data_IF_098429450231
#
_entry.id   IF_098429450231
#
_cell.length_a   1.000
_cell.length_b   1.000
_cell.length_c   1.000
_cell.angle_alpha   90.00
_cell.angle_beta   90.00
_cell.angle_gamma   90.00
#
_symmetry.space_group_name_H-M   'P 1'
#
loop_
_entity.id
_entity.type
_entity.pdbx_description
1 polymer ?
#
# COMPACT_ATOMS: atom_id res chain seq x y z
N UNK A 1 21.34 -9.97 -2.12
CA UNK A 1 20.25 -9.20 -1.45
C UNK A 1 19.79 -7.74 -2.00
N UNK A 2 18.97 -8.16 -2.52
CA UNK A 2 18.58 -7.07 -3.77
C UNK A 2 16.90 -6.48 -2.97
N UNK A 3 16.87 -5.15 -2.00
CA UNK A 3 15.79 -4.67 -1.68
C UNK A 3 15.50 -3.63 -2.87
N UNK A 4 14.40 -3.91 -2.78
CA UNK A 4 13.77 -2.87 -4.23
C UNK A 4 13.80 -1.52 -4.04
N UNK A 5 14.11 -0.49 -4.78
CA UNK A 5 13.94 1.12 -4.52
C UNK A 5 13.33 1.21 -3.64
N UNK A 6 12.03 0.70 -3.72
CA UNK A 6 10.80 1.38 -3.08
C UNK A 6 10.82 1.38 -1.56
N UNK A 7 11.33 -0.08 -1.49
CA UNK A 7 11.55 -0.59 0.05
C UNK A 7 12.79 0.03 0.62
N UNK A 8 13.65 0.35 0.40
CA UNK A 8 14.74 1.34 0.59
C UNK A 8 14.29 2.70 0.75
N UNK A 9 13.13 3.43 0.21
CA UNK A 9 13.05 4.62 0.14
C UNK A 9 12.29 4.32 1.18
N UNK A 10 10.85 3.58 1.82
CA UNK A 10 9.99 3.38 2.54
C UNK A 10 10.89 3.00 3.87
N UNK A 11 11.71 2.27 4.10
CA UNK A 11 12.82 1.79 5.24
C UNK A 11 13.85 3.60 5.61
N UNK A 12 13.87 4.52 4.65
CA UNK A 12 14.72 5.38 4.91
C UNK A 12 13.56 6.73 5.39
N UNK A 13 12.42 6.67 5.14
CA UNK A 13 11.30 7.53 5.52
C UNK A 13 9.93 7.38 5.66
N UNK A 14 10.61 6.58 7.08
CA UNK A 14 9.60 6.28 7.58
C UNK A 14 8.31 7.30 8.50
N UNK A 15 8.37 8.67 8.55
CA UNK A 15 7.96 9.63 8.65
C UNK A 15 6.23 9.71 7.29
N UNK A 16 6.23 9.04 6.07
CA UNK A 16 5.52 8.43 5.58
C UNK A 16 4.47 7.53 5.48
N UNK A 17 5.02 6.85 6.80
CA UNK A 17 3.97 5.72 6.85
C UNK A 17 3.73 5.09 8.52
N UNK A 18 2.59 4.35 9.14
CA UNK A 18 1.91 3.48 7.69
C UNK A 18 0.78 4.51 6.94
N UNK A 19 0.82 4.16 5.79
CA UNK A 19 0.08 4.94 5.08
C UNK A 19 -2.00 4.40 4.95
N UNK A 20 -2.78 5.43 5.10
CA UNK A 20 -4.12 5.11 5.72
C UNK A 20 -4.74 4.81 4.17
N UNK A 21 -5.29 3.47 4.02
CA UNK A 21 -5.55 3.18 2.24
C UNK A 21 -6.53 4.06 2.40
N UNK A 22 -7.67 4.08 3.56
CA UNK A 22 -8.83 4.40 3.23
C UNK A 22 -8.75 6.11 3.00
N UNK A 23 -8.00 6.96 3.31
CA UNK A 23 -7.98 8.42 3.61
C UNK A 23 -6.58 8.90 2.72
N UNK A 24 -5.58 7.91 2.51
CA UNK A 24 -4.51 8.39 1.61
C UNK A 24 -4.63 8.83 0.18
N UNK A 25 -3.77 9.78 -0.11
CA UNK A 25 -3.77 9.90 -1.79
C UNK A 25 -3.00 8.78 -2.70
N UNK A 26 -3.70 9.00 -3.84
CA UNK A 26 -2.73 8.03 -4.95
C UNK A 26 -1.39 8.42 -4.76
N UNK A 27 -0.59 9.75 -4.81
CA UNK A 27 1.18 9.18 -4.63
C UNK A 27 1.33 8.68 -3.24
N UNK A 28 1.03 8.57 -2.44
CA UNK A 28 1.18 8.04 -0.85
C UNK A 28 1.02 6.59 -1.06
N UNK A 29 -0.02 6.14 -1.67
CA UNK A 29 -0.15 4.92 -2.21
C UNK A 29 0.64 4.09 -2.78
N UNK A 30 1.17 4.91 -4.23
CA UNK A 30 2.44 4.39 -5.16
C UNK A 30 3.55 4.30 -4.13
N UNK A 31 4.04 5.25 -3.40
CA UNK A 31 5.47 5.27 -2.54
C UNK A 31 5.32 3.50 -1.80
N UNK A 32 4.06 3.08 -1.40
CA UNK A 32 3.72 1.55 -0.39
C UNK A 32 4.66 0.66 -1.60
N UNK A 33 6.00 -0.12 -0.63
CA UNK A 33 6.05 -1.28 -1.29
C UNK A 33 5.27 -2.26 -2.13
N UNK A 34 5.18 -2.84 -2.77
CA UNK A 34 4.15 -3.61 -3.14
C UNK A 34 2.63 -3.26 -3.99
N UNK A 35 2.96 -1.60 -3.50
CA UNK A 35 1.89 -0.81 -4.20
C UNK A 35 1.73 -0.78 -5.76
N UNK A 36 1.34 -1.34 -6.53
CA UNK A 36 1.95 -1.14 -7.97
C UNK A 36 -0.14 -0.13 -8.20
N UNK A 37 0.55 0.46 -9.73
CA UNK A 37 -0.60 1.43 -10.01
C UNK A 37 -2.11 0.92 -10.06
N UNK A 38 -2.32 -0.21 -10.85
CA UNK A 38 -3.51 -0.78 -11.11
C UNK A 38 -4.12 -1.29 -9.92
N UNK A 39 -3.01 -2.01 -8.61
CA UNK A 39 -3.66 -1.88 -7.01
C UNK A 39 -4.15 -0.55 -6.70
N UNK A 40 -3.41 0.50 -6.72
CA UNK A 40 -3.71 1.63 -5.89
C UNK A 40 -5.31 2.25 -6.58
N UNK A 41 -5.33 1.93 -8.23
CA UNK A 41 -6.38 2.30 -9.11
C UNK A 41 -7.57 1.76 -8.51
N UNK A 42 -7.81 0.45 -7.80
CA UNK A 42 -8.76 -0.13 -7.12
C UNK A 42 -9.02 0.03 -5.90
N UNK A 43 -7.68 0.21 -5.33
CA UNK A 43 -8.23 0.94 -3.81
C UNK A 43 -8.88 2.38 -3.76
N UNK A 44 -8.97 3.20 -4.58
CA UNK A 44 -8.90 4.33 -5.06
C UNK A 44 -10.70 4.34 -5.27
N UNK A 45 -11.17 3.33 -6.17
CA UNK A 45 -12.20 3.13 -6.42
C UNK A 45 -13.13 1.89 -5.35
N UNK A 46 -12.29 0.91 -4.79
CA UNK A 46 -12.90 0.59 -3.37
C UNK A 46 -13.45 1.38 -2.53
N UNK A 47 -12.63 2.02 -1.61
CA UNK A 47 -12.88 3.20 -0.82
C UNK A 47 -14.22 3.68 -1.24
N UNK A 48 -14.48 3.97 -2.00
CA UNK A 48 -15.81 4.76 -2.84
C UNK A 48 -17.17 3.90 -2.68
N UNK A 49 -16.94 2.79 -2.82
CA UNK A 49 -17.86 1.71 -2.89
C UNK A 49 -18.03 1.23 -1.29
N UNK A 50 -17.24 0.70 -1.01
CA UNK A 50 -17.41 0.33 0.59
C UNK A 50 -15.49 0.36 1.61
N UNK A 51 -16.07 0.40 2.98
CA UNK A 51 -14.73 0.46 3.43
C UNK A 51 -13.55 -0.68 3.41
N UNK A 52 -11.96 -0.52 2.80
CA UNK A 52 -11.20 -1.45 2.64
C UNK A 52 -10.71 -1.56 4.63
N UNK A 53 -11.24 -3.41 4.92
CA UNK A 53 -10.64 -3.47 6.37
C UNK A 53 -9.51 -4.39 6.30
N UNK A 54 -9.09 -5.12 5.04
CA UNK A 54 -7.76 -5.90 5.19
C UNK A 54 -7.04 -5.70 3.52
N UNK A 55 -6.18 -6.40 3.59
CA UNK A 55 -4.93 -6.10 2.59
C UNK A 55 -5.76 -7.05 1.74
N UNK A 56 -6.04 -7.83 1.64
CA UNK A 56 -6.62 -9.27 1.41
C UNK A 56 -7.39 -8.96 0.18
N UNK A 57 -7.77 -8.00 0.71
CA UNK A 57 -9.73 -7.36 -0.56
C UNK A 57 -9.04 -7.17 -1.75
N UNK A 58 -7.46 -6.11 -1.73
CA UNK A 58 -6.56 -5.66 -2.78
C UNK A 58 -6.33 -6.83 -4.06
N UNK A 59 -6.35 -8.12 -3.29
CA UNK A 59 -5.98 -8.85 -4.54
C UNK A 59 -4.65 -9.17 -4.61
N UNK A 60 -3.97 -8.72 -3.79
CA UNK A 60 -2.57 -8.84 -4.01
C UNK A 60 -2.05 -10.23 -3.13
N UNK A 61 -1.07 -10.68 -4.40
CA UNK A 61 -0.37 -12.15 -3.27
C UNK A 61 0.97 -12.40 -3.25
N UNK A 62 1.48 -13.07 -2.27
CA UNK A 62 2.39 -13.24 -2.25
C UNK A 62 3.58 -12.54 -1.59
N UNK A 63 4.32 -12.28 -1.41
CA UNK A 63 5.72 -11.60 -0.82
C UNK A 63 5.28 -10.16 -1.27
N UNK A 64 4.27 -9.67 -1.97
CA UNK A 64 4.02 -7.96 -2.60
C UNK A 64 2.94 -8.20 -1.17
N UNK A 65 2.17 -8.68 -1.07
CA UNK A 65 1.48 -8.71 0.08
C UNK A 65 2.19 -8.71 1.34
N UNK A 66 2.65 -9.35 1.34
CA UNK A 66 3.56 -9.27 2.83
C UNK A 66 4.55 -7.77 3.14
N UNK A 67 4.97 -7.35 2.10
CA UNK A 67 5.56 -6.29 2.07
C UNK A 67 4.60 -4.88 2.25
N UNK A 68 3.49 -4.69 1.61
CA UNK A 68 2.68 -3.74 1.57
C UNK A 68 2.11 -3.57 3.06
N UNK A 69 1.55 -4.62 3.70
CA UNK A 69 1.02 -4.64 4.88
C UNK A 69 2.04 -4.16 5.97
N UNK A 70 3.48 -4.41 5.95
CA UNK A 70 4.18 -3.70 6.81
C UNK A 70 3.96 -2.14 6.93
N UNK A 71 3.47 -1.52 5.46
CA UNK A 71 3.62 0.22 5.25
C UNK A 71 2.21 0.58 5.35
N UNK A 72 1.25 0.05 5.66
CA UNK A 72 -0.17 -0.03 5.77
C UNK A 72 -1.54 0.17 6.57
N UNK A 73 -2.05 0.71 7.05
CA UNK A 73 -3.07 0.40 7.86
C UNK A 73 -4.62 0.51 7.33
N UNK A 74 -5.64 0.56 7.87
CA UNK A 74 -6.86 0.13 7.38
C UNK A 74 -8.10 0.64 8.17
N UNK A 75 -7.32 1.95 8.64
CA UNK A 75 -8.66 2.48 9.25
C UNK A 75 -9.50 3.57 8.43
#
# INVERSE_FOLDING_TARGET
MDKDPKEVWADTHPEHYPVRVNRADREALLKVPGLGPDTVKRILKMRQEQRITSIADLGIKGKRLEKAGNYVIFE
#
